data_IF_006289108573
#
_entry.id   IF_006289108573
#
_cell.length_a   1.000
_cell.length_b   1.000
_cell.length_c   1.000
_cell.angle_alpha   90.00
_cell.angle_beta   90.00
_cell.angle_gamma   90.00
#
_symmetry.space_group_name_H-M   'P 1'
#
loop_
_entity.id
_entity.type
_entity.pdbx_description
1 polymer ?
#
# COMPACT_ATOMS: atom_id res chain seq x y z
N UNK A 1 -11.61 30.28 -49.22
CA UNK A 1 -10.99 28.82 -50.68
C UNK A 1 -11.59 27.70 -49.85
N UNK A 2 -12.93 27.32 -50.40
CA UNK A 2 -13.02 26.18 -49.82
C UNK A 2 -12.89 24.71 -50.36
N UNK A 3 -12.23 23.74 -49.86
CA UNK A 3 -11.61 22.46 -49.98
C UNK A 3 -13.25 21.42 -50.52
N UNK A 4 -13.22 21.87 -51.50
CA UNK A 4 -14.05 20.84 -52.47
C UNK A 4 -13.77 19.28 -52.26
N UNK A 5 -14.31 18.67 -51.22
CA UNK A 5 -14.46 16.95 -50.75
C UNK A 5 -14.10 16.41 -52.02
N UNK A 6 -13.12 16.49 -52.91
CA UNK A 6 -12.99 15.27 -53.70
C UNK A 6 -13.16 14.09 -53.64
N UNK A 7 -14.24 13.30 -53.84
CA UNK A 7 -15.07 12.10 -53.55
C UNK A 7 -13.64 11.59 -54.61
N UNK A 8 -12.80 10.55 -54.34
CA UNK A 8 -12.73 9.33 -55.06
C UNK A 8 -13.23 7.90 -55.73
N UNK A 9 -13.56 8.05 -57.28
CA UNK A 9 -14.32 6.98 -57.50
C UNK A 9 -14.08 5.73 -57.14
N UNK A 10 -14.51 4.85 -56.28
CA UNK A 10 -14.27 3.36 -55.77
C UNK A 10 -14.13 3.01 -53.92
N UNK A 11 -14.02 4.39 -53.62
CA UNK A 11 -13.96 4.06 -52.03
C UNK A 11 -15.56 4.47 -51.13
N UNK A 12 -16.28 3.46 -50.91
CA UNK A 12 -17.35 4.03 -49.60
C UNK A 12 -16.80 4.46 -48.31
N UNK A 13 -16.11 5.64 -48.23
CA UNK A 13 -15.69 6.37 -46.96
C UNK A 13 -16.92 6.39 -46.03
N UNK A 14 -17.26 6.10 -45.23
CA UNK A 14 -18.34 6.02 -44.31
C UNK A 14 -17.49 6.37 -43.65
N UNK A 15 -18.37 8.33 -43.28
CA UNK A 15 -18.05 9.32 -42.48
C UNK A 15 -18.45 8.60 -40.96
N UNK A 16 -19.08 8.34 -40.42
CA UNK A 16 -19.16 7.34 -39.51
C UNK A 16 -18.14 6.87 -38.72
N UNK A 17 -17.70 5.84 -39.39
CA UNK A 17 -16.06 5.33 -39.12
C UNK A 17 -15.09 6.47 -38.86
N UNK A 18 -14.99 7.50 -40.07
CA UNK A 18 -13.71 8.26 -39.69
C UNK A 18 -14.05 9.08 -38.37
N UNK A 19 -14.87 9.71 -38.03
CA UNK A 19 -15.60 10.35 -36.86
C UNK A 19 -15.22 9.69 -35.90
N UNK A 20 -15.89 8.50 -35.80
CA UNK A 20 -15.52 7.26 -34.29
C UNK A 20 -14.27 6.99 -34.14
N UNK A 21 -12.93 6.99 -35.16
CA UNK A 21 -11.31 6.58 -34.92
C UNK A 21 -10.79 8.11 -34.65
N UNK A 22 -11.50 9.27 -35.38
CA UNK A 22 -10.90 10.49 -34.83
C UNK A 22 -11.09 10.99 -33.07
N UNK A 23 -12.54 10.33 -32.54
CA UNK A 23 -12.76 10.37 -31.44
C UNK A 23 -12.22 9.36 -30.10
N UNK A 24 -11.59 8.52 -30.78
CA UNK A 24 -11.26 7.57 -30.38
C UNK A 24 -9.83 7.58 -29.86
N UNK A 25 -9.06 8.35 -30.98
CA UNK A 25 -7.50 8.97 -30.65
C UNK A 25 -7.76 9.97 -29.72
N UNK A 26 -8.86 10.73 -30.04
CA UNK A 26 -8.68 12.01 -28.88
C UNK A 26 -8.80 11.51 -27.42
N UNK A 27 -9.77 10.20 -27.18
CA UNK A 27 -9.58 9.83 -26.01
C UNK A 27 -8.76 8.89 -25.45
N UNK A 28 -8.40 8.27 -26.49
CA UNK A 28 -7.26 7.32 -25.68
C UNK A 28 -5.41 8.61 -25.66
N UNK A 29 -5.78 9.48 -26.54
CA UNK A 29 -4.46 10.35 -26.22
C UNK A 29 -4.57 10.73 -24.54
N UNK A 30 -5.94 11.29 -24.52
CA UNK A 30 -6.40 12.15 -22.85
C UNK A 30 -6.06 11.06 -22.10
N UNK A 31 -6.59 9.39 -22.18
CA UNK A 31 -5.78 8.84 -21.19
C UNK A 31 -5.14 8.36 -20.82
N UNK A 32 -4.18 8.50 -22.05
CA UNK A 32 -2.56 7.94 -21.93
C UNK A 32 -1.72 9.05 -21.37
N UNK A 33 -2.31 10.59 -21.60
CA UNK A 33 -1.40 11.18 -20.62
C UNK A 33 -1.68 11.49 -19.57
N UNK A 34 -3.01 11.26 -18.77
CA UNK A 34 -3.31 10.69 -17.50
C UNK A 34 -2.52 10.08 -16.95
N UNK A 35 -2.55 8.76 -17.51
CA UNK A 35 -1.68 7.80 -17.04
C UNK A 35 -0.06 7.98 -16.66
N UNK A 36 0.18 8.85 -17.74
CA UNK A 36 1.43 9.57 -17.70
C UNK A 36 1.96 10.46 -16.25
N UNK A 37 0.66 11.33 -16.61
CA UNK A 37 0.78 12.33 -14.83
C UNK A 37 0.90 11.17 -13.76
N UNK A 38 0.00 10.71 -13.99
CA UNK A 38 0.03 9.76 -12.08
C UNK A 38 1.56 8.94 -12.19
N UNK A 39 2.20 8.43 -13.42
CA UNK A 39 3.13 7.65 -13.18
C UNK A 39 4.42 8.94 -12.95
N UNK A 40 4.60 9.79 -13.29
CA UNK A 40 5.18 11.02 -12.57
C UNK A 40 5.04 11.68 -11.62
N UNK A 41 3.45 11.79 -10.79
CA UNK A 41 3.39 12.11 -9.61
C UNK A 41 3.95 11.15 -8.62
N UNK A 42 4.37 9.47 -9.20
CA UNK A 42 4.42 8.52 -8.30
C UNK A 42 3.19 8.04 -7.77
N UNK A 43 2.38 7.88 -8.41
CA UNK A 43 0.98 6.88 -7.68
C UNK A 43 1.17 5.50 -7.76
N UNK A 44 1.82 4.98 -9.25
CA UNK A 44 2.79 3.87 -9.14
C UNK A 44 4.14 3.24 -8.83
N UNK A 45 4.78 4.07 -7.98
CA UNK A 45 5.98 4.41 -7.26
C UNK A 45 6.04 4.46 -5.87
N UNK A 46 7.22 4.15 -5.17
CA UNK A 46 7.45 4.57 -3.55
C UNK A 46 7.90 5.99 -3.39
N UNK A 47 6.28 6.67 -3.44
CA UNK A 47 6.23 8.13 -3.67
C UNK A 47 5.96 8.67 -2.63
N UNK A 48 6.01 10.14 -2.37
CA UNK A 48 4.96 10.66 -1.31
C UNK A 48 3.34 10.74 -1.47
N UNK A 49 2.67 10.01 -2.14
CA UNK A 49 1.03 9.57 -1.86
C UNK A 49 1.03 7.69 -1.68
N UNK A 50 2.34 6.72 -1.89
CA UNK A 50 1.50 5.72 -1.39
C UNK A 50 2.15 5.48 0.19
N UNK A 51 2.92 6.29 0.90
CA UNK A 51 3.20 6.52 2.02
C UNK A 51 1.84 6.79 3.11
N UNK A 52 1.32 5.99 3.91
CA UNK A 52 0.13 6.49 4.76
C UNK A 52 0.81 6.14 6.42
N UNK A 53 0.12 6.66 7.34
CA UNK A 53 0.27 7.31 8.63
C UNK A 53 -1.18 6.82 9.37
N UNK A 54 -1.03 5.70 10.38
CA UNK A 54 -2.37 5.33 10.90
C UNK A 54 -1.90 5.60 12.52
N UNK A 55 -2.87 5.91 13.39
CA UNK A 55 -2.52 6.25 14.92
C UNK A 55 -4.10 5.08 15.54
N UNK A 56 -3.39 4.92 16.83
CA UNK A 56 -4.71 4.52 17.64
C UNK A 56 -5.35 5.17 18.04
N UNK A 57 -6.62 5.14 18.96
CA UNK A 57 -7.18 6.34 19.21
C UNK A 57 -6.65 6.91 20.35
N UNK A 58 -5.42 6.13 20.89
CA UNK A 58 -4.91 6.90 21.93
C UNK A 58 -3.91 7.63 21.83
N UNK A 59 -3.50 8.05 20.35
CA UNK A 59 -2.14 8.05 19.99
C UNK A 59 -0.79 7.44 20.05
N UNK A 60 -0.92 6.47 21.22
CA UNK A 60 -0.15 5.71 21.78
C UNK A 60 0.93 5.18 20.54
N UNK A 61 0.43 4.45 19.72
CA UNK A 61 1.00 3.64 18.85
C UNK A 61 0.92 4.69 17.40
N UNK A 62 1.82 4.72 16.60
CA UNK A 62 1.83 5.15 15.13
C UNK A 62 2.42 3.80 14.34
N UNK A 63 1.61 3.64 12.87
CA UNK A 63 1.56 2.90 12.25
C UNK A 63 2.45 3.61 10.97
N UNK A 64 3.03 3.75 10.23
CA UNK A 64 3.95 4.11 8.80
C UNK A 64 3.44 2.83 7.87
N UNK A 65 3.39 2.92 6.82
CA UNK A 65 2.72 1.66 5.92
C UNK A 65 2.82 2.68 4.63
N UNK A 66 2.77 1.72 3.48
CA UNK A 66 2.93 1.72 2.15
C UNK A 66 1.34 1.58 1.83
N UNK A 67 0.64 1.98 1.35
CA UNK A 67 -1.05 1.89 0.61
C UNK A 67 -0.74 1.14 -0.54
N UNK A 68 0.44 0.71 -0.80
CA UNK A 68 0.51 -0.10 -2.31
C UNK A 68 1.48 -0.59 -2.12
N UNK A 69 1.21 -2.06 -2.26
CA UNK A 69 2.79 -2.97 -2.55
C UNK A 69 2.38 -3.34 -3.79
N UNK A 70 3.36 -4.69 -4.22
CA UNK A 70 3.59 -5.67 -5.40
C UNK A 70 4.30 -6.75 -5.20
N UNK A 71 3.40 -7.47 -5.73
CA UNK A 71 3.64 -8.98 -5.37
C UNK A 71 5.16 -9.43 -5.33
N UNK A 72 5.42 -9.96 -4.81
CA UNK A 72 7.09 -10.65 -4.83
C UNK A 72 8.03 -9.04 -4.32
N UNK A 73 7.33 -7.92 -4.37
CA UNK A 73 8.06 -6.71 -3.88
C UNK A 73 8.59 -6.41 -2.59
N UNK A 74 9.66 -6.05 -1.90
CA UNK A 74 9.75 -5.99 -0.32
C UNK A 74 9.62 -4.53 0.51
N UNK A 75 8.79 -4.55 1.26
CA UNK A 75 8.34 -3.36 1.72
C UNK A 75 8.71 -3.01 3.13
N UNK A 76 8.57 -2.10 3.93
CA UNK A 76 9.00 -1.36 5.06
C UNK A 76 8.10 -1.08 5.92
N UNK A 77 7.39 -1.95 7.19
CA UNK A 77 6.74 -1.36 8.21
C UNK A 77 6.83 -0.65 9.21
N UNK A 78 6.58 0.51 9.61
CA UNK A 78 7.44 1.00 10.76
C UNK A 78 6.24 1.47 11.75
N UNK A 79 6.47 0.63 13.30
CA UNK A 79 5.45 0.71 14.17
C UNK A 79 6.18 1.38 15.42
N UNK A 80 5.85 2.36 15.69
CA UNK A 80 6.44 3.71 16.58
C UNK A 80 5.57 3.43 18.15
N UNK A 81 5.71 3.22 18.85
CA UNK A 81 5.31 3.56 20.52
C UNK A 81 6.17 4.90 21.34
N UNK A 82 5.17 5.77 21.42
CA UNK A 82 5.38 6.91 22.33
C UNK A 82 5.20 6.70 23.57
N UNK A 83 5.01 5.82 24.09
CA UNK A 83 4.49 5.62 25.71
C UNK A 83 4.25 4.05 25.84
N UNK A 84 5.68 3.33 26.25
CA UNK A 84 5.96 2.07 26.86
C UNK A 84 5.66 1.99 28.03
N UNK A 85 4.51 1.19 28.65
CA UNK A 85 4.50 1.15 30.28
C UNK A 85 5.63 0.49 30.48
N UNK A 86 5.86 0.35 32.07
CA UNK A 86 7.14 -0.26 32.13
C UNK A 86 7.08 -1.88 32.29
N UNK A 87 5.93 -2.48 31.75
CA UNK A 87 5.51 -3.77 31.94
C UNK A 87 5.89 -4.37 30.21
N UNK A 88 6.42 -3.57 29.53
CA UNK A 88 7.12 -3.77 28.02
C UNK A 88 5.69 -3.72 27.57
N UNK A 89 5.85 -4.34 25.72
CA UNK A 89 5.23 -4.30 24.66
C UNK A 89 4.98 -5.50 23.62
N UNK A 90 3.61 -5.97 23.88
CA UNK A 90 3.25 -7.19 23.43
C UNK A 90 2.50 -6.40 22.01
N UNK A 91 3.10 -6.18 20.88
CA UNK A 91 2.79 -6.53 19.36
C UNK A 91 1.82 -7.29 18.83
N UNK A 92 0.89 -7.10 18.64
CA UNK A 92 -0.52 -7.75 17.90
C UNK A 92 -0.45 -7.48 16.40
N UNK A 93 -0.31 -8.45 15.54
CA UNK A 93 -0.69 -8.01 14.22
C UNK A 93 -1.35 -9.31 13.62
N UNK A 94 -2.52 -8.72 13.18
CA UNK A 94 -3.23 -9.82 12.59
C UNK A 94 -4.94 -9.29 11.21
N UNK A 95 -5.35 -10.12 11.12
CA UNK A 95 -6.25 -9.86 9.54
C UNK A 95 -6.00 -10.27 8.91
N UNK A 96 -5.85 -9.65 7.88
CA UNK A 96 -5.31 -10.59 6.93
C UNK A 96 -3.31 -10.85 6.44
N UNK A 97 -2.79 -10.36 7.31
CA UNK A 97 -1.64 -9.84 7.17
C UNK A 97 -0.65 -11.22 6.97
N UNK A 98 -0.70 -12.34 7.94
CA UNK A 98 0.26 -13.52 7.68
C UNK A 98 -0.65 -14.42 7.10
N UNK A 99 -1.69 -13.93 5.53
CA UNK A 99 -2.48 -14.70 4.62
C UNK A 99 -2.04 -13.96 3.13
N UNK A 100 -1.35 -12.90 3.37
CA UNK A 100 -0.74 -11.79 2.33
C UNK A 100 0.67 -11.41 2.33
N UNK A 101 1.29 -11.61 3.45
CA UNK A 101 2.66 -11.28 3.71
C UNK A 101 3.72 -12.16 4.26
N UNK A 102 4.60 -12.95 3.79
CA UNK A 102 5.89 -12.81 4.32
C UNK A 102 6.86 -11.94 5.03
N UNK A 103 6.86 -12.36 6.36
CA UNK A 103 7.91 -11.75 7.43
C UNK A 103 9.17 -11.76 7.17
N UNK A 104 10.29 -10.90 6.03
CA UNK A 104 11.62 -11.60 6.15
C UNK A 104 12.42 -11.03 7.22
N UNK A 105 12.36 -10.22 7.55
CA UNK A 105 12.54 -9.57 9.00
C UNK A 105 12.01 -8.57 9.61
N UNK A 106 12.48 -8.32 11.30
CA UNK A 106 11.80 -7.46 12.10
C UNK A 106 13.62 -7.02 12.90
N UNK A 107 13.06 -5.43 12.82
CA UNK A 107 14.51 -5.27 14.04
C UNK A 107 13.73 -4.29 14.82
N UNK A 108 13.88 -3.52 15.89
CA UNK A 108 14.30 -4.85 16.78
C UNK A 108 14.11 -5.97 16.83
N UNK A 109 15.06 -6.75 17.21
CA UNK A 109 14.67 -8.41 16.96
C UNK A 109 13.18 -8.71 18.51
N UNK A 110 12.83 -9.36 18.92
CA UNK A 110 11.92 -9.52 19.92
C UNK A 110 11.93 -10.13 20.80
N UNK A 111 12.04 -10.30 21.85
CA UNK A 111 12.44 -10.87 22.79
C UNK A 111 11.54 -12.55 22.90
N UNK A 112 10.28 -11.99 22.20
CA UNK A 112 9.78 -13.52 22.23
C UNK A 112 9.12 -12.79 20.67
N UNK A 113 8.56 -14.11 20.33
CA UNK A 113 7.86 -13.84 18.79
C UNK A 113 6.79 -15.34 18.70
N UNK A 114 5.93 -15.21 18.73
CA UNK A 114 5.00 -16.78 18.76
C UNK A 114 3.98 -15.96 17.60
N UNK A 115 3.20 -17.10 16.88
CA UNK A 115 1.65 -17.03 16.33
C UNK A 115 0.88 -17.76 18.09
N UNK A 116 -0.21 -17.05 17.00
CA UNK A 116 -1.81 -17.21 18.19
C UNK A 116 -2.73 -17.18 17.33
N UNK A 117 -4.12 -18.79 16.51
CA UNK A 117 -4.90 -18.25 15.33
C UNK A 117 -3.71 -17.54 14.45
N UNK A 118 -4.52 -16.77 13.72
CA UNK A 118 -4.06 -16.51 12.33
C UNK A 118 -2.98 -15.10 12.70
N UNK A 119 -2.72 -15.02 13.81
CA UNK A 119 -2.28 -13.48 14.43
C UNK A 119 -0.88 -13.67 14.73
N UNK A 120 0.18 -12.53 14.36
CA UNK A 120 1.47 -12.80 14.83
C UNK A 120 1.89 -11.81 16.34
N UNK A 121 2.48 -12.27 17.44
CA UNK A 121 2.69 -11.39 18.21
C UNK A 121 4.39 -11.87 18.66
N UNK A 122 4.53 -9.87 18.69
CA UNK A 122 6.04 -9.81 19.24
C UNK A 122 6.07 -9.33 20.04
N UNK A 123 6.95 -9.77 20.99
CA UNK A 123 7.08 -9.38 22.61
C UNK A 123 8.24 -8.90 23.07
N UNK A 124 8.42 -7.78 23.22
CA UNK A 124 9.67 -6.19 23.71
C UNK A 124 9.23 -6.73 25.13
N UNK A 125 10.32 -6.79 26.23
CA UNK A 125 10.29 -6.70 27.49
C UNK A 125 11.50 -5.48 28.27
N UNK A 126 10.67 -5.12 29.19
CA UNK A 126 10.95 -3.39 29.98
C UNK A 126 12.48 -3.52 29.98
N UNK A 127 14.06 -3.92 29.61
CA UNK A 127 15.36 -3.53 29.60
C UNK A 127 16.18 -2.96 29.10
N UNK A 128 15.76 -2.07 28.53
CA UNK A 128 16.44 -0.70 27.67
C UNK A 128 16.17 0.47 27.53
N UNK A 129 16.18 1.35 27.75
CA UNK A 129 15.49 2.73 27.44
C UNK A 129 14.48 2.51 26.16
N UNK A 130 13.44 2.09 26.42
CA UNK A 130 12.62 2.06 25.15
C UNK A 130 11.55 3.37 25.68
N UNK A 131 12.13 4.70 25.76
CA UNK A 131 11.79 5.73 24.97
C UNK A 131 11.53 6.11 23.91
N UNK A 132 10.52 6.33 23.00
CA UNK A 132 10.56 5.95 21.76
C UNK A 132 10.88 4.65 20.63
N UNK A 133 10.41 3.95 21.19
CA UNK A 133 10.75 2.69 20.40
C UNK A 133 10.13 2.30 18.87
N UNK A 134 10.46 2.04 18.20
CA UNK A 134 9.90 2.25 16.71
C UNK A 134 10.78 0.98 16.23
N UNK A 135 9.69 0.08 15.49
CA UNK A 135 9.72 -1.68 15.21
C UNK A 135 9.67 -1.40 14.05
N UNK A 136 10.78 -2.03 13.10
CA UNK A 136 10.99 -2.41 11.46
C UNK A 136 10.56 -3.28 10.81
N UNK A 137 9.68 -3.88 10.49
CA UNK A 137 8.97 -4.95 9.66
C UNK A 137 9.51 -4.98 8.40
N UNK A 138 10.23 -5.97 7.80
CA UNK A 138 10.28 -5.92 6.59
C UNK A 138 9.45 -7.21 5.83
N UNK A 139 9.05 -6.84 5.10
CA UNK A 139 8.02 -7.89 4.58
C UNK A 139 7.75 -8.39 3.15
N UNK A 140 7.06 -9.29 2.45
CA UNK A 140 7.18 -9.43 1.01
C UNK A 140 5.42 -9.98 1.02
N UNK A 141 4.86 -9.37 0.09
CA UNK A 141 3.50 -9.34 -0.05
C UNK A 141 3.67 -11.09 -1.32
N UNK A 142 2.91 -12.00 -0.91
CA UNK A 142 2.87 -13.86 -1.40
C UNK A 142 1.21 -13.41 -2.44
N UNK A 143 0.29 -12.75 -2.21
CA UNK A 143 -0.75 -12.58 -3.12
C UNK A 143 -0.94 -11.46 -3.81
N UNK A 144 -1.71 -11.51 -4.66
CA UNK A 144 -1.67 -10.01 -5.09
C UNK A 144 -3.56 -9.27 -4.24
N UNK A 145 -3.94 -8.30 -4.49
CA UNK A 145 -5.56 -8.06 -4.10
C UNK A 145 -5.25 -7.07 -2.64
N UNK A 146 -6.90 -6.97 -2.14
CA UNK A 146 -6.86 -5.70 -1.18
C UNK A 146 -6.87 -6.50 0.27
N UNK A 147 -6.00 -5.85 1.00
CA UNK A 147 -6.11 -6.54 2.19
C UNK A 147 -6.77 -5.51 3.78
N UNK A 148 -6.81 -5.84 4.23
CA UNK A 148 -7.09 -5.48 6.14
C UNK A 148 -6.50 -6.01 7.08
N UNK A 149 -5.53 -5.86 7.58
CA UNK A 149 -4.58 -5.54 8.56
C UNK A 149 -4.90 -5.19 9.80
N UNK A 150 -4.17 -5.51 10.96
CA UNK A 150 -4.88 -5.14 12.23
C UNK A 150 -3.34 -5.18 13.24
N UNK A 151 -3.49 -3.84 13.82
CA UNK A 151 -2.05 -3.66 14.35
C UNK A 151 -2.70 -3.59 16.06
N UNK A 152 -2.31 -3.78 17.14
CA UNK A 152 -2.57 -3.61 18.67
C UNK A 152 -1.12 -3.69 19.43
N UNK A 153 -1.22 -2.54 20.05
CA UNK A 153 -0.46 -2.50 21.54
C UNK A 153 -1.01 -2.93 22.86
N UNK A 154 -0.38 -4.30 23.29
CA UNK A 154 -1.11 -4.96 24.56
C UNK A 154 -2.95 -5.19 24.37
N UNK A 155 -3.75 -4.26 25.21
CA UNK A 155 -4.71 -4.69 25.10
C UNK A 155 -5.33 -3.47 24.78
N UNK A 156 -4.95 -2.43 24.47
CA UNK A 156 -5.16 -1.30 24.32
C UNK A 156 -6.24 -1.29 22.86
N UNK A 157 -6.58 -0.23 21.50
CA UNK A 157 -6.97 0.51 20.94
C UNK A 157 -6.72 -0.13 19.62
N UNK A 158 -7.01 -0.95 18.82
CA UNK A 158 -6.67 -1.96 17.57
C UNK A 158 -6.05 -0.46 16.45
N UNK A 159 -5.26 -0.80 15.56
CA UNK A 159 -4.78 0.00 14.20
C UNK A 159 -5.36 -0.76 13.41
N UNK A 160 -6.51 -0.43 12.46
CA UNK A 160 -6.84 -1.01 11.07
C UNK A 160 -6.44 -0.57 9.67
N UNK A 161 -5.61 -1.12 8.79
CA UNK A 161 -5.04 -0.52 7.72
C UNK A 161 -4.99 -1.43 6.82
N UNK A 162 -5.20 -0.81 5.63
CA UNK A 162 -6.22 -0.85 4.47
C UNK A 162 -4.94 -1.28 3.46
N UNK A 163 -4.28 -1.86 2.19
CA UNK A 163 -3.34 -1.84 1.29
C UNK A 163 -4.04 -2.48 0.41
N UNK A 164 -3.62 -2.27 -1.21
CA UNK A 164 -3.36 -2.91 -2.07
C UNK A 164 -2.46 -3.35 -2.98
N UNK A 165 -2.28 -4.68 -3.15
CA UNK A 165 -1.16 -5.39 -3.91
C UNK A 165 -1.21 -5.65 -5.28
N UNK A 166 -0.69 -4.86 -5.83
CA UNK A 166 -0.37 -5.13 -7.52
C UNK A 166 0.16 -6.56 -7.93
N UNK A 167 -0.47 -7.46 -8.87
CA UNK A 167 0.29 -8.38 -9.45
C UNK A 167 1.86 -7.98 -9.88
#
# INVERSE_FOLDING_TARGET
>A
MSRENQKVPGIEESQYFLSFEARFHKLGFAVLLIIISLAVLGVFSDGYFSNAMSKNTTGEVTLNFERFGRLQTEFKLKISATDQHSEGGIYRIGGDFNAFYETKNIWPLPDRMYSKGDDLYLVYNTNKNQENMAIWLLVTPVKPGSTTSVLQLNSGPEIRFNQFIYP
#
